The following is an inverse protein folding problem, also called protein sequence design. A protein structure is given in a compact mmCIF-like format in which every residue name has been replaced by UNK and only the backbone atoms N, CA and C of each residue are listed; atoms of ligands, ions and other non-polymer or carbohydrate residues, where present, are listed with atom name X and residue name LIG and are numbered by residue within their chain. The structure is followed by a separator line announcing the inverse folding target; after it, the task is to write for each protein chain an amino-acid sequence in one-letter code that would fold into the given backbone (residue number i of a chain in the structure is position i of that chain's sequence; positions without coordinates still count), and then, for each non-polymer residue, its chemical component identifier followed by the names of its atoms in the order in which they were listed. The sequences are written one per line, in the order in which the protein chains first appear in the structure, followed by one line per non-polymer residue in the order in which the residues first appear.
data_IF_830487283971
#
_entry.id   IF_830487283971
#
_cell.length_a   1.000
_cell.length_b   1.000
_cell.length_c   1.000
_cell.angle_alpha   90.00
_cell.angle_beta   90.00
_cell.angle_gamma   90.00
#
_symmetry.space_group_name_H-M   'P 1'
#
loop_
_entity.id
_entity.type
_entity.pdbx_description
1 polymer ?
#
# COMPACT_ATOMS: atom_id res chain seq x y z
N UNK A 1 16.42 30.70 3.96
CA UNK A 1 16.91 29.44 3.56
C UNK A 1 17.58 28.92 5.07
N UNK A 2 17.18 27.70 5.66
CA UNK A 2 17.90 27.75 6.74
C UNK A 2 16.74 26.49 7.00
N UNK A 3 17.45 24.94 7.06
CA UNK A 3 16.82 23.69 7.95
C UNK A 3 17.50 23.02 6.90
N UNK A 4 18.80 22.44 7.39
CA UNK A 4 19.72 21.65 7.01
C UNK A 4 19.49 20.91 8.47
N UNK A 5 19.74 19.17 7.53
CA UNK A 5 20.19 18.03 8.18
C UNK A 5 19.29 18.07 9.79
N UNK A 6 18.59 16.91 9.94
CA UNK A 6 18.41 15.93 10.75
C UNK A 6 17.40 14.81 10.14
N UNK A 7 17.83 14.07 9.44
CA UNK A 7 17.63 12.35 8.46
C UNK A 7 18.90 11.78 8.85
N UNK A 8 19.54 11.80 9.77
CA UNK A 8 20.58 9.85 9.81
C UNK A 8 20.30 10.08 11.65
N UNK A 9 19.50 8.74 11.99
CA UNK A 9 20.21 8.06 12.72
C UNK A 9 18.57 7.18 13.26
N UNK A 10 18.71 6.52 12.44
CA UNK A 10 17.81 4.88 12.73
C UNK A 10 18.12 3.54 12.37
N UNK A 11 18.58 3.89 11.17
CA UNK A 11 19.39 2.30 10.35
C UNK A 11 19.77 1.57 10.59
N UNK A 12 19.57 1.34 12.26
CA UNK A 12 20.39 -0.09 12.58
C UNK A 12 20.06 -0.58 13.64
N UNK A 13 19.55 -1.88 13.68
CA UNK A 13 18.92 -2.82 14.71
C UNK A 13 17.64 -2.75 14.62
N UNK A 14 16.85 -3.82 15.08
CA UNK A 14 17.24 -5.08 15.54
C UNK A 14 16.09 -6.16 14.79
N UNK A 15 16.22 -6.92 14.00
CA UNK A 15 15.36 -7.83 13.57
C UNK A 15 15.61 -9.15 14.79
N UNK A 16 14.93 -9.00 16.16
CA UNK A 16 14.85 -9.79 17.24
C UNK A 16 13.52 -10.37 17.13
N UNK A 17 12.71 -10.98 15.97
CA UNK A 17 11.80 -11.50 16.03
C UNK A 17 11.59 -12.67 17.52
N UNK A 18 11.11 -11.95 18.58
CA UNK A 18 10.94 -12.37 19.98
C UNK A 18 9.58 -12.93 19.92
N UNK A 19 8.71 -14.59 19.60
CA UNK A 19 7.91 -14.92 20.31
C UNK A 19 8.35 -14.76 21.68
N UNK A 20 8.61 -14.31 22.78
CA UNK A 20 8.35 -14.17 23.67
C UNK A 20 7.70 -14.11 24.91
N UNK A 21 7.24 -15.08 25.02
CA UNK A 21 5.74 -15.80 25.68
C UNK A 21 6.58 -15.20 27.46
N UNK A 22 6.30 -14.11 28.10
CA UNK A 22 6.32 -13.46 29.24
C UNK A 22 5.07 -13.78 30.44
N UNK A 23 5.13 -14.81 31.18
CA UNK A 23 4.35 -14.66 31.86
C UNK A 23 4.89 -14.28 33.30
N UNK A 24 4.37 -13.49 34.13
CA UNK A 24 4.72 -13.46 35.28
C UNK A 24 5.97 -12.41 35.99
N UNK A 25 5.59 -11.21 36.26
CA UNK A 25 5.34 -10.64 37.87
C UNK A 25 5.58 -9.27 37.83
N UNK A 26 4.66 -8.35 37.96
CA UNK A 26 4.83 -7.41 39.08
C UNK A 26 4.98 -5.86 38.26
N UNK A 27 4.60 -4.86 38.11
CA UNK A 27 4.01 -3.59 38.65
C UNK A 27 4.82 -2.47 37.67
N UNK A 28 3.70 -2.07 37.61
CA UNK A 28 3.50 -0.53 36.89
C UNK A 28 4.42 -0.05 36.44
N UNK A 29 4.35 0.59 34.73
CA UNK A 29 4.91 1.35 34.38
C UNK A 29 3.37 1.44 33.00
N UNK A 30 3.27 2.75 32.72
CA UNK A 30 2.26 3.41 31.64
C UNK A 30 2.84 3.21 30.05
N UNK A 31 2.86 2.15 29.73
CA UNK A 31 3.61 1.84 28.39
C UNK A 31 1.75 1.10 27.58
N UNK A 32 1.25 1.79 26.77
CA UNK A 32 0.39 0.93 25.70
C UNK A 32 1.25 -0.04 24.94
N UNK A 33 1.43 -1.35 25.30
CA UNK A 33 1.97 -2.24 23.94
C UNK A 33 1.89 -1.25 22.76
N UNK A 34 2.54 -0.48 22.20
CA UNK A 34 2.51 -0.37 20.85
C UNK A 34 2.76 -1.52 20.08
N UNK A 35 1.96 -2.31 19.61
CA UNK A 35 1.72 -3.53 19.04
C UNK A 35 2.54 -3.42 17.36
N UNK A 36 3.58 -4.47 17.70
CA UNK A 36 4.42 -4.60 16.51
C UNK A 36 3.16 -4.91 15.29
N UNK A 37 2.91 -4.50 13.95
CA UNK A 37 2.26 -4.81 13.03
C UNK A 37 3.19 -5.94 12.15
N UNK A 38 2.61 -7.00 12.23
CA UNK A 38 3.02 -8.38 11.29
C UNK A 38 2.88 -8.32 9.84
N UNK A 39 3.76 -8.39 9.41
CA UNK A 39 3.63 -8.81 7.71
C UNK A 39 3.37 -9.89 7.13
N UNK A 40 2.15 -9.88 5.82
CA UNK A 40 1.55 -10.61 5.48
C UNK A 40 1.47 -10.69 3.62
N UNK A 41 3.18 -12.10 3.68
CA UNK A 41 3.40 -12.03 2.13
C UNK A 41 2.55 -12.03 1.48
N UNK A 42 1.43 -13.21 1.59
CA UNK A 42 0.12 -14.00 0.81
C UNK A 42 -0.59 -13.12 -0.34
N UNK A 43 -0.91 -11.27 0.12
CA UNK A 43 -1.70 -10.89 0.04
C UNK A 43 -1.40 -10.90 -1.33
N UNK A 44 -0.34 -10.79 -1.70
CA UNK A 44 -0.09 -10.46 -3.43
C UNK A 44 -0.18 -11.95 -4.45
N UNK A 45 -0.29 -12.81 -3.82
CA UNK A 45 -1.22 -14.13 -4.73
C UNK A 45 -2.50 -13.86 -4.72
N UNK A 46 -3.14 -13.65 -3.46
CA UNK A 46 -4.62 -13.49 -3.14
C UNK A 46 -5.07 -12.27 -4.30
N UNK A 47 -4.42 -10.94 -4.59
CA UNK A 47 -4.59 -9.48 -5.08
C UNK A 47 -4.76 -10.55 -7.33
N UNK A 48 -3.49 -11.05 -7.60
CA UNK A 48 -3.36 -11.58 -8.32
C UNK A 48 -4.05 -12.42 -9.17
N UNK A 49 -4.43 -13.55 -8.22
CA UNK A 49 -5.51 -14.22 -8.39
C UNK A 49 -7.40 -13.55 -8.53
N UNK A 50 -7.47 -12.66 -8.23
CA UNK A 50 -8.61 -11.84 -7.97
C UNK A 50 -8.40 -11.08 -9.70
N UNK A 51 -7.64 -10.37 -9.60
CA UNK A 51 -7.41 -9.40 -10.80
C UNK A 51 -7.57 -10.85 -12.05
N UNK A 52 -7.12 -12.21 -12.31
CA UNK A 52 -7.52 -12.81 -13.28
C UNK A 52 -9.13 -13.31 -13.22
N UNK A 53 -9.51 -13.11 -12.34
CA UNK A 53 -11.01 -13.69 -12.11
C UNK A 53 -12.36 -12.52 -12.58
N UNK A 54 -11.37 -11.04 -12.55
CA UNK A 54 -11.73 -10.11 -13.03
C UNK A 54 -11.06 -9.29 -14.26
N UNK A 55 -10.37 -10.84 -15.08
CA UNK A 55 -9.56 -10.66 -16.63
C UNK A 55 -9.17 -9.02 -16.79
N UNK A 56 -8.37 -8.19 -14.86
CA UNK A 56 -7.39 -7.52 -15.46
C UNK A 56 -5.87 -7.80 -15.67
N UNK A 57 -5.65 -7.38 -16.75
CA UNK A 57 -4.51 -7.93 -17.21
C UNK A 57 -3.15 -6.76 -17.33
N UNK A 58 -3.52 -5.76 -17.23
CA UNK A 58 -3.10 -4.85 -17.68
C UNK A 58 -1.98 -4.41 -16.39
N UNK A 59 -2.36 -4.74 -14.65
CA UNK A 59 -0.94 -5.02 -13.95
C UNK A 59 -1.21 -5.97 -13.10
N UNK A 60 -0.11 -6.39 -13.10
CA UNK A 60 0.07 -7.16 -11.58
C UNK A 60 0.87 -6.55 -10.50
N UNK A 61 0.57 -7.67 -8.98
CA UNK A 61 1.30 -6.84 -7.80
C UNK A 61 2.36 -7.75 -7.73
N UNK A 62 3.54 -6.93 -6.78
CA UNK A 62 4.14 -8.05 -6.43
C UNK A 62 4.30 -7.77 -4.68
N UNK A 63 4.55 -8.55 -4.11
CA UNK A 63 4.94 -8.20 -2.70
C UNK A 63 6.14 -7.24 -2.27
N UNK A 64 6.22 -6.28 -1.44
CA UNK A 64 7.06 -5.00 -1.63
C UNK A 64 7.49 -5.00 -0.06
N UNK A 65 8.98 -5.42 0.34
CA UNK A 65 9.22 -5.23 1.40
C UNK A 65 9.84 -3.75 1.91
N UNK A 66 10.20 -3.15 1.04
CA UNK A 66 10.34 -1.63 1.24
C UNK A 66 9.18 -0.96 1.31
N UNK A 67 7.63 -1.29 0.73
CA UNK A 67 6.36 -0.50 0.67
C UNK A 67 6.13 -1.08 2.33
N UNK A 68 6.60 -2.67 2.92
CA UNK A 68 6.26 -2.97 4.11
C UNK A 68 6.87 -1.98 5.19
N UNK A 69 7.59 -1.85 4.83
CA UNK A 69 8.79 -0.91 5.46
C UNK A 69 8.56 0.52 5.69
N UNK A 70 7.94 1.20 4.82
CA UNK A 70 7.52 2.10 4.44
C UNK A 70 5.65 2.48 5.88
N UNK A 71 5.11 1.34 4.83
CA UNK A 71 3.28 1.15 6.20
C UNK A 71 4.02 1.33 8.05
N UNK A 72 5.20 0.22 8.27
CA UNK A 72 5.33 -0.02 9.25
C UNK A 72 5.68 1.63 9.86
N UNK A 73 6.88 1.77 9.02
CA UNK A 73 7.40 3.21 9.87
C UNK A 73 6.27 4.68 10.00
N UNK A 74 5.23 4.57 8.76
CA UNK A 74 4.32 5.91 8.83
C UNK A 74 3.19 4.70 9.88
N UNK A 75 3.26 3.68 10.07
CA UNK A 75 2.01 3.51 11.30
C UNK A 75 2.69 3.77 13.05
N UNK A 76 3.88 3.33 12.98
CA UNK A 76 5.04 3.63 14.17
C UNK A 76 4.78 5.24 14.13
N UNK A 77 4.75 6.11 13.43
CA UNK A 77 4.53 7.45 13.81
C UNK A 77 3.15 8.17 13.78
N UNK A 78 2.05 7.53 13.58
CA UNK A 78 0.89 7.84 13.60
C UNK A 78 -0.26 6.86 15.12
N UNK A 79 1.19 6.54 15.85
CA UNK A 79 0.87 5.79 17.28
C UNK A 79 0.35 3.82 17.00
N UNK A 80 0.70 3.28 15.59
CA UNK A 80 0.19 2.34 15.50
C UNK A 80 -0.75 1.83 14.65
N UNK A 81 -1.20 0.73 14.04
CA UNK A 81 -2.51 0.13 13.62
C UNK A 81 -3.68 -0.11 14.44
N UNK A 82 -4.92 0.88 14.18
CA UNK A 82 -5.88 0.65 15.03
C UNK A 82 -7.51 0.70 13.83
N UNK A 83 -8.43 0.29 14.59
CA UNK A 83 -9.61 0.30 13.77
C UNK A 83 -10.40 1.71 13.35
N UNK A 84 -9.72 2.41 14.35
CA UNK A 84 -9.93 3.70 13.65
C UNK A 84 -8.60 4.91 12.39
N UNK A 85 -7.93 4.07 12.38
CA UNK A 85 -6.68 4.15 11.30
C UNK A 85 -7.70 4.15 9.81
N UNK A 86 -7.32 5.64 9.45
CA UNK A 86 -8.23 5.69 7.92
C UNK A 86 -7.26 5.72 6.85
N UNK A 87 -7.47 4.75 5.87
CA UNK A 87 -6.50 4.52 5.12
C UNK A 87 -6.36 5.41 3.88
N UNK A 88 -6.91 6.28 3.69
CA UNK A 88 -6.35 7.82 3.18
C UNK A 88 -5.44 8.62 3.82
N UNK A 89 -5.53 8.85 4.83
CA UNK A 89 -4.49 9.50 5.51
C UNK A 89 -3.00 8.94 5.63
N UNK A 90 -2.94 7.10 5.61
CA UNK A 90 -2.01 6.20 5.45
C UNK A 90 -1.40 6.66 4.23
N UNK A 91 -2.19 6.38 3.20
CA UNK A 91 -2.09 7.04 1.68
C UNK A 91 -0.61 7.92 1.73
N UNK A 92 -1.17 9.16 2.57
CA UNK A 92 -0.88 10.43 1.90
C UNK A 92 0.29 10.12 2.36
N UNK A 93 0.36 10.00 4.06
CA UNK A 93 1.91 9.76 4.68
C UNK A 93 2.99 8.92 3.73
N UNK A 94 2.47 7.64 3.49
CA UNK A 94 3.06 7.07 2.41
C UNK A 94 3.89 8.13 1.49
N UNK A 95 2.66 8.65 0.46
CA UNK A 95 3.28 9.08 -0.42
C UNK A 95 4.43 10.35 -0.25
N UNK A 96 3.88 10.66 1.15
CA UNK A 96 5.17 11.83 1.53
C UNK A 96 6.32 11.27 2.06
N UNK A 97 6.20 9.87 2.61
CA UNK A 97 7.65 9.26 2.79
C UNK A 97 8.37 8.27 1.96
N UNK A 98 7.65 8.09 0.70
CA UNK A 98 8.37 7.72 -0.13
C UNK A 98 8.31 8.43 -1.46
N UNK A 99 8.26 9.98 -1.14
CA UNK A 99 8.42 11.33 -2.08
C UNK A 99 7.82 10.90 -3.22
N UNK A 100 6.69 10.23 -3.22
CA UNK A 100 6.29 10.25 -4.52
C UNK A 100 5.17 11.42 -5.18
N UNK A 101 5.26 11.14 -6.25
CA UNK A 101 4.64 12.25 -7.28
C UNK A 101 3.10 11.55 -7.43
N UNK A 102 2.33 11.54 -6.60
CA UNK A 102 0.70 11.22 -6.37
C UNK A 102 -0.04 11.47 -7.46
N UNK A 103 -0.42 10.65 -7.78
CA UNK A 103 -1.93 11.00 -8.85
C UNK A 103 -2.93 10.01 -8.36
N UNK A 104 -4.19 10.37 -8.14
CA UNK A 104 -5.47 9.50 -7.72
C UNK A 104 -5.38 8.13 -9.14
N UNK A 105 -5.95 7.02 -8.72
CA UNK A 105 -6.55 6.09 -9.50
C UNK A 105 -7.72 6.19 -10.34
N UNK A 106 -8.31 7.20 -10.66
CA UNK A 106 -9.29 7.63 -11.55
C UNK A 106 -8.78 8.30 -12.52
N UNK A 107 -7.41 9.35 -12.41
CA UNK A 107 -6.28 9.69 -13.44
C UNK A 107 -5.26 9.02 -13.59
N UNK A 108 -5.17 7.91 -13.18
CA UNK A 108 -3.78 7.18 -13.61
C UNK A 108 -3.86 6.20 -15.25
N UNK A 109 -2.99 6.87 -15.57
CA UNK A 109 -2.57 6.23 -17.43
C UNK A 109 -3.76 6.81 -18.50
N UNK A 110 -4.16 5.12 -18.42
CA UNK A 110 -5.35 5.34 -19.72
C UNK A 110 -6.64 6.00 -19.03
N UNK A 111 -7.11 5.75 -17.95
CA UNK A 111 -8.14 6.25 -17.04
C UNK A 111 -8.20 7.76 -16.87
N UNK A 112 -6.81 8.43 -17.57
CA UNK A 112 -6.98 10.05 -17.79
C UNK A 112 -7.22 10.69 -18.61
N UNK A 113 -8.65 11.68 -18.09
CA UNK A 113 -9.03 12.41 -19.87
C UNK A 113 -7.95 13.59 -20.72
N UNK A 114 -6.65 13.54 -20.21
CA UNK A 114 -5.59 13.72 -20.86
C UNK A 114 -4.33 13.17 -20.90
N UNK A 115 -3.74 12.36 -21.73
CA UNK A 115 -2.38 11.43 -21.22
C UNK A 115 -1.53 13.00 -21.36
N UNK A 116 -0.37 12.33 -20.11
CA UNK A 116 0.82 13.47 -19.68
C UNK A 116 1.97 11.86 -19.67
N UNK A 117 2.93 12.15 -20.45
CA UNK A 117 3.81 11.85 -20.74
C UNK A 117 4.94 11.68 -19.66
N UNK A 118 5.58 10.50 -18.84
CA UNK A 118 6.30 10.73 -17.74
C UNK A 118 5.76 9.73 -17.27
N UNK A 119 6.31 9.75 -15.76
CA UNK A 119 6.35 8.81 -14.37
C UNK A 119 4.99 9.07 -13.60
N UNK A 120 4.07 8.11 -13.08
CA UNK A 120 2.67 8.82 -12.26
C UNK A 120 2.72 7.16 -11.35
N UNK A 121 2.28 7.54 -9.40
CA UNK A 121 2.25 7.07 -8.60
C UNK A 121 0.97 7.17 -8.02
N UNK A 122 0.24 6.36 -8.27
CA UNK A 122 -1.29 6.10 -7.22
C UNK A 122 -0.93 5.29 -6.17
N UNK A 123 -1.22 5.70 -5.00
CA UNK A 123 -0.89 4.74 -3.85
C UNK A 123 -2.46 4.32 -3.15
N UNK A 124 -2.55 3.41 -2.49
CA UNK A 124 -4.39 3.31 -1.66
C UNK A 124 -3.78 2.13 -0.70
N UNK A 125 -4.58 2.62 0.44
CA UNK A 125 -4.64 2.00 1.54
C UNK A 125 -5.75 1.36 2.03
N UNK A 126 -6.29 0.25 2.39
CA UNK A 126 -7.23 -0.19 2.69
C UNK A 126 -7.30 -0.82 4.31
N UNK A 127 -8.20 -0.51 5.20
CA UNK A 127 -7.97 -0.66 6.67
C UNK A 127 -9.18 -2.03 6.70
N UNK A 128 -9.37 -2.69 7.42
CA UNK A 128 -10.46 -3.30 7.66
C UNK A 128 -10.14 -4.38 8.93
N UNK A 129 -11.24 -3.97 9.96
CA UNK A 129 -11.17 -4.17 11.76
C UNK A 129 -12.30 -4.96 11.58
N UNK A 130 -12.52 -6.29 11.14
CA UNK A 130 -14.23 -6.71 11.34
C UNK A 130 -13.98 -8.04 11.88
N UNK A 131 -14.73 -9.03 12.62
CA UNK A 131 -14.92 -10.19 13.39
C UNK A 131 -14.62 -11.40 11.90
N UNK A 132 -14.67 -10.99 10.86
CA UNK A 132 -14.90 -11.78 9.91
C UNK A 132 -13.22 -12.77 9.82
N UNK A 133 -13.08 -13.59 9.29
CA UNK A 133 -11.78 -15.17 9.22
C UNK A 133 -10.99 -14.03 8.49
N UNK A 134 -9.31 -14.07 8.25
CA UNK A 134 -8.57 -13.81 7.81
C UNK A 134 -8.55 -13.21 6.37
N UNK A 135 -8.70 -15.15 6.14
CA UNK A 135 -8.77 -15.47 4.29
C UNK A 135 -10.48 -14.33 4.03
N UNK A 136 -11.84 -14.42 4.13
CA UNK A 136 -11.80 -13.16 3.85
C UNK A 136 -12.20 -11.77 4.15
N UNK A 137 -11.58 -11.35 4.80
CA UNK A 137 -10.64 -9.67 4.92
C UNK A 137 -9.78 -9.61 3.80
N UNK A 138 -8.84 -10.72 3.20
CA UNK A 138 -7.66 -10.38 2.49
C UNK A 138 -8.37 -10.72 0.81
N UNK A 139 -9.63 -11.71 1.21
CA UNK A 139 -10.27 -11.50 -0.68
C UNK A 139 -11.16 -9.83 -0.40
N UNK A 140 -11.93 -9.31 0.30
CA UNK A 140 -12.30 -8.16 0.61
C UNK A 140 -11.15 -7.04 0.42
N UNK A 141 -10.15 -6.76 0.91
CA UNK A 141 -9.42 -5.98 0.22
C UNK A 141 -8.58 -6.17 -0.67
N UNK A 142 -8.17 -7.37 -1.47
CA UNK A 142 -7.65 -7.79 -2.59
C UNK A 142 -9.00 -6.71 -3.35
N UNK A 143 -10.19 -7.46 -3.47
CA UNK A 143 -10.97 -7.06 -4.13
C UNK A 143 -11.09 -5.52 -4.82
N UNK A 144 -11.24 -4.34 -3.44
CA UNK A 144 -11.29 -3.42 -3.32
C UNK A 144 -9.95 -2.52 -4.07
N UNK A 145 -9.13 -3.45 -3.66
CA UNK A 145 -7.70 -3.07 -4.89
C UNK A 145 -7.70 -3.51 -6.44
N UNK A 146 -8.70 -4.46 -6.85
CA UNK A 146 -8.80 -4.82 -8.33
C UNK A 146 -9.56 -3.81 -8.81
N UNK A 147 -11.38 -3.90 -7.86
CA UNK A 147 -11.91 -2.22 -8.40
C UNK A 147 -10.87 -1.05 -9.25
N UNK A 148 -10.02 -0.47 -8.34
CA UNK A 148 -9.42 0.82 -8.47
C UNK A 148 -8.54 0.13 -9.29
N UNK A 149 -8.39 -0.62 -10.20
CA UNK A 149 -6.98 -1.02 -11.52
C UNK A 149 -7.95 -1.38 -12.28
N UNK A 150 -9.26 -1.70 -12.05
CA UNK A 150 -9.86 -2.06 -13.44
C UNK A 150 -10.38 -0.99 -14.47
N UNK A 151 -10.31 -1.59 -15.46
CA UNK A 151 -10.51 -0.66 -17.10
C UNK A 151 -9.23 0.11 -17.28
N UNK A 152 -7.92 0.05 -16.07
CA UNK A 152 -6.58 -0.18 -16.67
C UNK A 152 -6.32 -0.52 -18.25
N UNK A 153 -5.79 0.07 -19.30
CA UNK A 153 -5.66 -0.15 -20.47
C UNK A 153 -3.88 0.19 -20.85
N UNK A 154 -3.59 -0.73 -21.64
CA UNK A 154 -1.96 -0.39 -22.09
C UNK A 154 -2.24 0.57 -22.83
N UNK A 155 -3.13 1.09 -24.11
CA UNK A 155 -2.95 1.74 -24.82
C UNK A 155 -4.01 2.87 -24.81
N UNK A 156 -3.82 3.84 -25.61
CA UNK A 156 -4.94 4.86 -25.99
C UNK A 156 -4.67 5.55 -26.74
N UNK A 157 -6.11 5.83 -27.38
CA UNK A 157 -6.01 6.79 -29.21
C UNK A 157 -6.68 7.78 -28.64
N UNK A 158 -5.71 9.33 -28.76
CA UNK A 158 -6.12 10.53 -28.55
C UNK A 158 -6.18 11.59 -29.80
N UNK A 159 -6.58 11.30 -30.58
CA UNK A 159 -6.77 12.11 -31.93
C UNK A 159 -5.83 11.12 -32.53
N UNK A 160 -4.88 11.89 -33.47
CA UNK A 160 -3.89 10.87 -34.53
C UNK A 160 -2.53 10.33 -33.55
N UNK A 161 -2.50 10.46 -32.19
CA UNK A 161 -1.83 10.20 -31.61
C UNK A 161 -1.94 8.79 -30.38
N UNK A 162 -1.08 7.69 -30.67
CA UNK A 162 -1.30 6.44 -29.63
C UNK A 162 -0.30 6.46 -28.93
N UNK A 163 -0.80 7.02 -27.16
CA UNK A 163 -0.17 6.40 -26.19
C UNK A 163 -0.22 4.85 -26.23
N UNK A 164 1.28 4.87 -25.08
CA UNK A 164 1.36 3.29 -24.58
C UNK A 164 1.84 3.47 -23.27
N UNK A 165 0.97 2.72 -22.24
CA UNK A 165 1.33 2.92 -20.64
C UNK A 165 2.02 1.43 -20.06
N UNK A 166 2.83 1.46 -19.50
CA UNK A 166 3.43 0.58 -18.36
C UNK A 166 3.05 0.48 -17.02
N UNK A 167 2.82 -0.62 -16.54
CA UNK A 167 2.02 -0.29 -15.00
C UNK A 167 3.02 -1.38 -14.25
N UNK A 168 3.38 -1.06 -12.87
CA UNK A 168 3.59 -1.86 -12.11
C UNK A 168 2.85 -1.70 -11.38
N UNK A 169 2.47 -2.91 -10.06
CA UNK A 169 2.18 -2.95 -8.53
C UNK A 169 3.32 -3.35 -7.81
N UNK A 170 2.80 -2.82 -6.89
CA UNK A 170 3.60 -3.52 -5.59
C UNK A 170 2.41 -3.27 -4.46
N UNK A 171 2.44 -3.83 -3.16
CA UNK A 171 1.44 -4.48 -2.70
C UNK A 171 2.30 -4.66 -1.42
N UNK A 172 1.93 -4.23 0.06
CA UNK A 172 2.18 -4.88 1.20
C UNK A 172 1.12 -5.35 2.54
N UNK A 173 1.22 -6.05 3.07
CA UNK A 173 -0.16 -6.06 4.45
C UNK A 173 0.14 -6.17 5.73
N UNK A 174 -0.58 -5.61 6.37
CA UNK A 174 0.01 -5.70 8.01
C UNK A 174 -1.05 -6.39 9.22
N UNK A 175 -0.73 -6.78 9.96
CA UNK A 175 -1.73 -6.88 10.82
C UNK A 175 -1.50 -6.58 11.95
N UNK A 176 -2.44 -6.06 12.80
CA UNK A 176 -2.55 -6.04 14.09
C UNK A 176 -3.28 -6.37 15.09
N UNK A 177 -3.54 -6.26 16.68
CA UNK A 177 -4.61 -6.35 17.16
C UNK A 177 -5.04 -4.88 17.27
N UNK A 178 -6.00 -4.63 18.04
CA UNK A 178 -6.49 -3.33 18.51
C UNK A 178 -7.81 -3.70 19.36
N UNK A 179 -7.94 -3.77 20.95
CA UNK A 179 -8.52 -4.40 22.08
C UNK A 179 -9.69 -5.65 21.47
N UNK A 180 -8.57 -6.63 21.37
CA UNK A 180 -8.78 -8.05 21.02
C UNK A 180 -9.37 -8.37 19.89
N UNK A 181 -9.47 -7.15 19.06
CA UNK A 181 -9.64 -7.30 17.69
C UNK A 181 -8.59 -7.60 16.43
N UNK A 182 -8.96 -8.06 15.36
CA UNK A 182 -7.65 -8.00 14.57
C UNK A 182 -7.93 -6.85 13.59
N UNK A 183 -6.92 -6.62 13.36
CA UNK A 183 -7.09 -4.77 12.40
C UNK A 183 -5.87 -4.99 11.20
N UNK A 184 -6.58 -5.36 10.29
CA UNK A 184 -5.21 -5.69 8.62
C UNK A 184 -5.53 -4.34 8.18
N UNK A 185 -4.30 -4.20 7.71
CA UNK A 185 -4.06 -2.67 6.60
C UNK A 185 -3.75 -3.30 5.09
N UNK A 186 -3.95 -3.26 4.38
CA UNK A 186 -3.08 -3.51 3.01
C UNK A 186 -3.05 -1.98 2.02
N UNK A 187 -1.73 -1.76 1.81
CA UNK A 187 -1.38 -0.57 1.02
C UNK A 187 -1.19 -1.32 -0.44
N UNK A 188 -1.60 -1.05 -1.52
CA UNK A 188 -1.25 -0.99 -2.89
C UNK A 188 -0.81 0.47 -3.60
N UNK A 189 0.84 0.25 -4.09
CA UNK A 189 1.30 1.50 -4.90
C UNK A 189 1.46 0.91 -5.98
N UNK A 190 0.59 1.49 -7.27
CA UNK A 190 0.88 1.21 -8.84
C UNK A 190 1.14 2.23 -9.48
N UNK A 191 2.87 2.09 -10.27
CA UNK A 191 3.39 3.16 -11.16
C UNK A 191 2.94 2.70 -12.59
N UNK A 192 2.47 4.12 -13.18
CA UNK A 192 2.15 4.21 -14.67
C UNK A 192 3.29 5.26 -15.12
N UNK A 193 3.95 4.21 -16.23
CA UNK A 193 5.10 5.14 -17.02
C UNK A 193 4.42 5.11 -18.61
N UNK A 194 4.21 6.40 -18.97
CA UNK A 194 3.26 6.91 -20.33
C UNK A 194 4.41 6.99 -20.98
N UNK A 195 4.33 6.47 -22.48
CA UNK A 195 5.47 6.68 -23.05
C UNK A 195 5.22 7.44 -24.19
N UNK A 196 6.19 8.61 -24.93
CA UNK A 196 5.78 9.58 -25.75
C UNK A 196 4.89 9.10 -27.03
N UNK A 197 3.67 9.78 -27.10
CA UNK A 197 2.89 9.21 -28.01
C UNK A 197 3.70 8.94 -29.56
N UNK A 198 3.01 8.11 -30.25
CA UNK A 198 3.24 7.75 -32.16
C UNK A 198 2.38 8.20 -32.74
N UNK A 199 2.84 9.12 -33.92
CA UNK A 199 1.27 9.00 -34.56
C UNK A 199 1.06 7.15 -35.54
N UNK A 200 -0.33 7.65 -35.68
CA UNK A 200 -1.12 6.02 -36.51
C UNK A 200 -0.80 5.81 -37.56
#
# INVERSE_FOLDING_TARGET
MKLNKVLALALSGIMAVSMLAGCSTGNKDDNKDEQVPVADTSIAGILNDELKDEKIDAVSFQYSTDLQDAVEQVLRVNGGLKKTTQGNDISDDIVTYQEYSREVFGSLGSKASSPVVGTKVAVSTQVNASGKTAEAVKKEMAQAIADLVKGLETEKEVGNLKYTYTYTGEVAMVTAEDNDMPVYLVTAVVTCKTSAPVEK
#
